data_IF_526126516782
#
_entry.id   IF_526126516782
#
_cell.length_a   1.000
_cell.length_b   1.000
_cell.length_c   1.000
_cell.angle_alpha   90.00
_cell.angle_beta   90.00
_cell.angle_gamma   90.00
#
_symmetry.space_group_name_H-M   'P 1'
#
loop_
_entity.id
_entity.type
_entity.pdbx_description
1 polymer ?
#
# COMPACT_ATOMS: atom_id res chain seq x y z
N UNK A 1 27.50 39.41 -41.87
CA UNK A 1 27.48 38.22 -41.03
C UNK A 1 26.54 37.07 -41.17
N UNK A 2 27.03 35.88 -41.49
CA UNK A 2 26.56 34.71 -42.21
C UNK A 2 26.72 33.86 -41.01
N UNK A 3 26.22 33.28 -40.15
CA UNK A 3 26.17 32.01 -38.86
C UNK A 3 25.71 31.01 -39.63
N UNK A 4 26.94 30.36 -39.54
CA UNK A 4 26.73 28.61 -39.79
C UNK A 4 26.43 28.18 -38.36
N UNK A 5 25.21 27.39 -38.46
CA UNK A 5 24.24 27.11 -37.69
C UNK A 5 24.86 25.07 -37.70
N UNK A 6 26.01 24.56 -36.65
CA UNK A 6 26.14 23.16 -36.69
C UNK A 6 24.96 22.19 -36.28
N UNK A 7 24.72 21.51 -37.45
CA UNK A 7 23.81 20.47 -37.16
C UNK A 7 24.04 19.85 -35.82
N UNK A 8 22.99 19.25 -35.33
CA UNK A 8 22.89 18.81 -33.90
C UNK A 8 23.02 17.26 -34.09
N UNK A 9 23.90 16.80 -33.57
CA UNK A 9 23.93 15.07 -33.27
C UNK A 9 22.77 14.47 -32.84
N UNK A 10 22.86 13.19 -33.17
CA UNK A 10 21.85 12.20 -33.15
C UNK A 10 21.90 11.68 -31.25
N UNK A 11 21.30 12.08 -30.40
CA UNK A 11 20.91 11.74 -28.89
C UNK A 11 20.71 10.20 -28.41
N UNK A 12 20.86 9.16 -28.44
CA UNK A 12 21.19 8.22 -28.03
C UNK A 12 20.05 8.40 -26.27
N UNK A 13 18.68 8.33 -25.81
CA UNK A 13 18.07 8.45 -24.90
C UNK A 13 18.20 7.37 -23.80
N UNK A 14 19.14 7.38 -22.47
CA UNK A 14 19.48 6.18 -21.84
C UNK A 14 18.26 6.86 -20.14
N UNK A 15 17.84 5.41 -19.71
CA UNK A 15 17.43 5.36 -18.67
C UNK A 15 16.12 5.52 -18.51
N UNK A 16 15.40 7.22 -17.42
CA UNK A 16 14.31 7.21 -17.44
C UNK A 16 13.62 8.24 -19.02
N UNK A 17 14.26 8.43 -20.19
CA UNK A 17 14.51 8.85 -21.08
C UNK A 17 14.55 8.11 -22.15
N UNK A 18 14.17 6.63 -22.09
CA UNK A 18 14.63 6.14 -22.82
C UNK A 18 13.32 5.44 -24.08
N UNK A 19 12.33 5.67 -23.02
CA UNK A 19 10.58 5.09 -23.72
C UNK A 19 10.32 7.04 -24.32
N UNK A 20 10.19 6.45 -25.57
CA UNK A 20 9.76 7.49 -26.32
C UNK A 20 8.11 7.77 -26.57
N UNK A 21 7.59 8.95 -26.26
CA UNK A 21 5.90 8.77 -26.01
C UNK A 21 5.48 8.00 -27.44
N UNK A 22 4.81 6.79 -27.58
CA UNK A 22 4.34 6.26 -28.72
C UNK A 22 2.66 6.57 -28.62
N UNK A 23 2.49 7.39 -29.59
CA UNK A 23 1.31 7.36 -30.02
C UNK A 23 0.37 6.27 -30.49
N UNK A 24 -0.54 5.91 -29.87
CA UNK A 24 -1.40 4.24 -29.80
C UNK A 24 -2.78 5.06 -30.45
N UNK A 25 -3.51 4.12 -31.13
CA UNK A 25 -4.74 4.33 -31.46
C UNK A 25 -5.57 3.08 -31.17
N UNK A 26 -6.68 3.68 -30.76
CA UNK A 26 -7.95 2.62 -30.47
C UNK A 26 -7.90 0.97 -30.67
N UNK A 27 -7.63 1.05 -32.33
CA UNK A 27 -7.32 0.06 -32.83
C UNK A 27 -5.99 -1.39 -32.33
N UNK A 28 -5.10 -0.36 -32.22
CA UNK A 28 -3.62 -1.09 -31.52
C UNK A 28 -4.03 -2.13 -30.37
N UNK A 29 -5.40 -1.56 -29.65
CA UNK A 29 -5.57 -1.92 -28.53
C UNK A 29 -5.68 -3.63 -28.47
N UNK A 30 -6.46 -4.05 -29.66
CA UNK A 30 -6.88 -5.19 -29.49
C UNK A 30 -5.79 -6.59 -29.82
N UNK A 31 -4.87 -5.93 -30.94
CA UNK A 31 -3.84 -6.82 -31.25
C UNK A 31 -2.49 -6.88 -29.83
N UNK A 32 -2.24 -6.09 -28.87
CA UNK A 32 -1.27 -6.03 -27.44
C UNK A 32 -2.16 -7.02 -26.99
N UNK A 33 -3.96 -6.97 -26.92
CA UNK A 33 -3.99 -7.80 -25.70
C UNK A 33 -3.73 -9.47 -26.21
N UNK A 34 -3.73 -9.74 -27.75
CA UNK A 34 -3.20 -10.79 -28.25
C UNK A 34 -1.78 -11.39 -28.05
N UNK A 35 -0.58 -10.43 -28.02
CA UNK A 35 0.10 -10.44 -27.90
C UNK A 35 1.13 -11.02 -26.39
N UNK A 36 0.33 -9.86 -25.71
CA UNK A 36 0.80 -10.07 -23.99
C UNK A 36 0.52 -11.56 -23.56
N UNK A 37 -0.70 -11.92 -23.83
CA UNK A 37 -0.90 -13.24 -23.63
C UNK A 37 -0.13 -14.55 -24.06
N UNK A 38 0.63 -14.30 -24.88
CA UNK A 38 2.24 -15.18 -25.88
C UNK A 38 3.16 -15.19 -24.56
N UNK A 39 3.31 -13.85 -24.11
CA UNK A 39 4.72 -13.82 -22.96
C UNK A 39 4.82 -14.10 -21.88
N UNK A 40 3.28 -14.83 -21.15
CA UNK A 40 3.12 -15.57 -19.96
C UNK A 40 3.64 -16.91 -20.28
N UNK A 41 3.97 -17.21 -21.37
CA UNK A 41 5.24 -18.81 -21.18
C UNK A 41 6.40 -18.34 -20.89
N UNK A 42 7.08 -18.57 -19.66
CA UNK A 42 8.06 -18.68 -19.11
C UNK A 42 9.43 -19.37 -19.93
N UNK A 43 10.43 -18.79 -19.78
CA UNK A 43 11.89 -19.78 -18.99
C UNK A 43 12.34 -19.40 -17.71
N UNK A 44 12.74 -20.50 -17.06
CA UNK A 44 12.96 -21.46 -15.98
C UNK A 44 14.08 -21.14 -15.52
N UNK A 45 14.85 -20.82 -14.50
CA UNK A 45 16.07 -21.32 -14.04
C UNK A 45 16.31 -21.40 -12.30
N UNK A 46 16.16 -22.58 -12.00
CA UNK A 46 17.29 -23.18 -10.83
C UNK A 46 17.27 -22.68 -9.69
N UNK A 47 17.36 -23.67 -8.48
CA UNK A 47 17.29 -23.86 -7.18
C UNK A 47 18.57 -23.26 -6.58
N UNK A 48 19.12 -23.66 -5.32
CA UNK A 48 18.13 -24.13 -4.06
C UNK A 48 19.00 -23.75 -2.46
N UNK A 49 17.94 -24.46 -1.39
CA UNK A 49 18.13 -25.14 -0.18
C UNK A 49 18.76 -24.29 0.86
N UNK A 50 17.85 -23.97 1.58
CA UNK A 50 18.58 -24.54 3.37
C UNK A 50 17.32 -24.58 4.22
N UNK A 51 17.29 -25.68 4.72
CA UNK A 51 16.59 -26.58 5.54
C UNK A 51 17.08 -26.36 7.27
N UNK A 52 16.57 -25.87 8.35
CA UNK A 52 16.10 -26.65 9.40
C UNK A 52 14.68 -26.34 10.61
N UNK A 53 14.85 -27.68 11.02
CA UNK A 53 13.46 -27.87 11.74
C UNK A 53 13.45 -27.82 13.31
N UNK A 54 12.34 -26.92 14.00
CA UNK A 54 12.19 -27.33 14.94
C UNK A 54 10.75 -27.23 15.35
N UNK A 55 10.62 -29.35 15.73
CA UNK A 55 8.74 -29.04 15.68
C UNK A 55 8.14 -28.67 17.24
N UNK A 56 7.30 -28.46 17.67
CA UNK A 56 5.68 -29.15 17.72
C UNK A 56 4.65 -28.29 18.18
N UNK A 57 3.74 -28.67 18.23
CA UNK A 57 2.43 -27.79 17.37
C UNK A 57 0.98 -27.58 18.18
N UNK A 58 -0.14 -27.12 17.92
CA UNK A 58 -1.62 -27.16 17.97
C UNK A 58 -1.97 -26.07 19.31
N UNK A 59 -2.90 -25.40 18.75
CA UNK A 59 -4.41 -25.63 19.07
C UNK A 59 -4.79 -24.15 18.13
N UNK A 60 -5.19 -24.53 17.27
CA UNK A 60 -6.55 -24.13 16.09
C UNK A 60 -7.28 -22.96 16.45
N UNK A 61 -7.09 -21.82 15.98
CA UNK A 61 -8.90 -20.86 15.19
C UNK A 61 -8.44 -20.73 13.83
N UNK A 62 -9.32 -20.90 12.62
CA UNK A 62 -8.94 -20.73 11.43
C UNK A 62 -8.14 -19.73 10.88
N UNK A 63 -7.35 -19.66 10.30
CA UNK A 63 -6.41 -18.78 9.84
C UNK A 63 -7.72 -18.70 8.48
N UNK A 64 -8.46 -17.16 8.69
CA UNK A 64 -8.72 -16.45 7.19
C UNK A 64 -8.20 -16.75 6.43
N UNK A 65 -8.25 -17.29 5.12
CA UNK A 65 -7.11 -17.19 3.77
C UNK A 65 -7.28 -15.83 3.60
N UNK A 66 -6.79 -14.77 4.04
CA UNK A 66 -6.20 -13.27 3.37
C UNK A 66 -5.40 -14.02 2.33
N UNK A 67 -5.92 -13.63 0.87
CA UNK A 67 -5.48 -13.29 -0.60
C UNK A 67 -4.28 -11.79 0.10
N UNK A 68 -3.47 -12.15 -0.06
CA UNK A 68 -2.67 -10.93 0.32
C UNK A 68 -2.09 -9.86 -1.18
N UNK A 69 -3.55 -9.38 -0.94
CA UNK A 69 -3.89 -8.26 -1.96
C UNK A 69 -3.08 -6.56 -1.65
N UNK A 70 -2.37 -6.60 -2.68
CA UNK A 70 -1.22 -5.32 -2.54
C UNK A 70 -2.19 -3.71 -1.76
N UNK A 71 -2.23 -3.80 -0.80
CA UNK A 71 -3.37 -2.57 -0.59
C UNK A 71 -3.80 -3.02 0.47
N UNK A 72 -3.86 -3.78 1.36
CA UNK A 72 -4.83 -4.30 2.44
C UNK A 72 -4.79 -3.07 3.88
N UNK A 73 -5.57 -2.03 3.49
CA UNK A 73 -5.72 -1.10 4.72
C UNK A 73 -6.19 -1.62 5.83
N UNK A 74 -5.24 -1.41 7.06
CA UNK A 74 -5.83 -1.73 8.39
C UNK A 74 -7.43 -1.22 8.78
N UNK A 75 -8.14 -2.41 8.99
CA UNK A 75 -9.85 -2.28 8.94
C UNK A 75 -9.52 -2.44 10.32
N UNK A 76 -10.26 -1.22 11.25
CA UNK A 76 -10.49 -1.07 12.93
C UNK A 76 -11.24 -2.33 13.31
N UNK A 77 -11.02 -2.82 14.44
CA UNK A 77 -11.98 -3.76 14.65
C UNK A 77 -12.89 -2.98 15.43
N UNK A 78 -14.37 -3.83 15.93
CA UNK A 78 -15.38 -3.34 16.38
C UNK A 78 -14.75 -2.88 17.80
N UNK A 79 -14.25 -3.56 18.34
CA UNK A 79 -13.73 -3.63 20.08
C UNK A 79 -12.84 -2.37 19.80
N UNK A 80 -11.99 -1.43 18.47
CA UNK A 80 -10.90 -0.88 19.25
C UNK A 80 -11.60 0.42 18.53
N UNK A 81 -13.06 0.40 17.38
CA UNK A 81 -13.98 1.30 17.70
C UNK A 81 -14.98 1.96 19.04
N UNK A 82 -15.10 0.85 19.43
CA UNK A 82 -16.04 1.15 21.07
C UNK A 82 -14.87 1.94 21.75
N UNK A 83 -13.80 1.39 21.96
CA UNK A 83 -12.49 2.16 22.78
C UNK A 83 -12.29 3.74 22.53
N UNK A 84 -12.25 3.66 21.17
CA UNK A 84 -11.95 4.94 20.82
C UNK A 84 -13.22 5.73 20.71
N UNK A 85 -14.22 5.66 20.88
CA UNK A 85 -15.58 6.28 21.11
C UNK A 85 -15.64 6.73 22.35
N UNK A 86 -15.01 6.09 23.65
CA UNK A 86 -14.82 6.87 24.22
C UNK A 86 -13.94 7.94 24.36
N UNK A 87 -13.65 8.36 23.75
CA UNK A 87 -12.98 9.85 23.53
C UNK A 87 -13.74 10.60 22.90
N UNK A 88 -15.13 10.27 22.75
CA UNK A 88 -16.23 11.51 22.29
C UNK A 88 -16.36 12.08 23.34
N UNK A 89 -16.26 11.87 24.69
CA UNK A 89 -16.72 12.76 26.04
C UNK A 89 -16.17 14.07 25.89
N UNK A 90 -14.47 13.80 25.15
CA UNK A 90 -13.74 15.26 25.22
C UNK A 90 -14.49 16.11 24.07
N UNK A 91 -15.05 17.03 24.13
CA UNK A 91 -15.40 17.61 23.27
C UNK A 91 -14.47 18.90 22.76
N UNK A 92 -14.06 19.68 23.76
CA UNK A 92 -13.08 20.72 23.09
C UNK A 92 -11.29 20.36 23.54
N UNK A 93 -11.02 19.84 24.44
CA UNK A 93 -9.62 19.06 24.37
C UNK A 93 -9.83 17.84 25.11
N UNK A 94 -8.56 17.32 24.33
CA UNK A 94 -8.44 15.91 24.88
C UNK A 94 -7.34 15.88 25.20
N UNK A 95 -7.18 15.31 26.66
CA UNK A 95 -5.95 15.30 27.61
C UNK A 95 -5.10 14.57 27.10
N UNK A 96 -3.64 14.41 27.42
CA UNK A 96 -2.78 13.43 26.95
C UNK A 96 -2.96 12.33 27.73
N UNK A 97 -3.30 12.14 28.58
CA UNK A 97 -3.29 10.89 29.53
C UNK A 97 -4.74 10.18 29.32
N UNK A 98 -5.74 10.90 28.81
CA UNK A 98 -6.60 10.13 28.12
C UNK A 98 -6.16 9.29 26.90
N UNK A 99 -5.47 9.75 25.54
CA UNK A 99 -5.05 9.51 25.12
C UNK A 99 -3.45 8.76 25.28
N UNK A 100 -3.36 8.26 26.03
CA UNK A 100 -2.28 7.02 26.44
C UNK A 100 -2.81 6.06 27.28
N UNK A 101 -3.72 6.64 27.67
CA UNK A 101 -4.96 5.00 28.70
C UNK A 101 -5.81 4.36 26.69
N UNK A 102 -5.78 5.43 26.13
CA UNK A 102 -6.52 4.55 25.36
C UNK A 102 -5.65 3.90 24.32
N UNK A 103 -3.94 4.62 24.25
CA UNK A 103 -3.19 3.77 23.53
C UNK A 103 -2.85 2.68 23.76
N UNK A 104 -2.55 2.57 25.31
CA UNK A 104 -2.17 1.20 25.98
C UNK A 104 -3.52 0.34 25.93
N UNK A 105 -4.47 0.46 25.56
CA UNK A 105 -5.92 -0.44 25.22
C UNK A 105 -5.97 -0.88 23.81
N UNK A 106 -5.40 -0.09 23.00
CA UNK A 106 -5.41 -0.39 21.60
C UNK A 106 -4.49 -1.14 20.55
N UNK A 107 -4.81 -2.05 19.86
CA UNK A 107 -3.15 -2.77 18.92
C UNK A 107 -2.26 -1.66 18.54
N UNK A 108 -0.72 -2.31 18.64
CA UNK A 108 0.33 -1.27 17.98
C UNK A 108 -0.13 -0.38 16.52
N UNK A 109 -1.00 -1.11 15.97
CA UNK A 109 -1.13 -0.43 14.44
C UNK A 109 -1.74 1.21 15.23
N UNK A 110 -2.36 1.27 15.94
CA UNK A 110 -2.61 2.54 16.23
C UNK A 110 -1.83 3.62 17.02
N UNK A 111 -0.79 4.31 16.67
CA UNK A 111 -0.10 5.11 16.99
C UNK A 111 -1.06 6.57 17.62
N UNK A 112 -0.45 7.22 18.77
CA UNK A 112 -0.98 8.57 19.41
C UNK A 112 -1.24 9.54 18.33
N UNK A 113 -0.60 9.75 17.41
CA UNK A 113 -1.22 10.41 16.01
C UNK A 113 -2.30 10.32 15.77
N UNK A 114 -2.37 8.91 15.51
CA UNK A 114 -3.77 8.41 14.92
C UNK A 114 -5.35 8.54 15.43
N UNK A 115 -4.72 8.12 16.91
CA UNK A 115 -5.84 8.57 17.86
C UNK A 115 -6.34 10.06 18.02
N UNK A 116 -5.64 10.96 17.65
CA UNK A 116 -5.38 12.18 17.53
C UNK A 116 -6.71 12.63 16.48
N UNK A 117 -5.88 12.21 15.46
CA UNK A 117 -6.73 12.04 14.24
C UNK A 117 -8.10 11.81 14.15
N UNK A 118 -8.28 10.67 14.71
CA UNK A 118 -9.63 9.82 14.37
C UNK A 118 -10.49 11.09 15.48
N UNK A 119 -9.77 10.96 16.90
CA UNK A 119 -10.49 11.95 17.76
C UNK A 119 -11.25 13.51 17.13
N UNK A 120 -10.29 13.99 16.38
CA UNK A 120 -10.69 15.33 15.86
C UNK A 120 -11.77 15.01 14.49
N UNK A 121 -11.82 13.92 13.84
CA UNK A 121 -12.43 13.82 12.89
C UNK A 121 -13.78 13.16 13.34
N UNK A 122 -13.99 12.95 14.90
CA UNK A 122 -15.15 12.08 15.09
C UNK A 122 -15.55 12.94 16.54
N UNK A 123 -15.05 13.93 16.78
CA UNK A 123 -15.81 14.84 17.94
C UNK A 123 -16.86 15.69 17.56
N UNK A 124 -16.92 15.99 16.30
CA UNK A 124 -18.20 16.74 15.81
C UNK A 124 -19.28 15.84 15.27
N UNK A 125 -19.10 14.57 14.71
CA UNK A 125 -20.06 13.94 13.81
C UNK A 125 -21.21 13.12 14.76
N UNK A 126 -22.06 13.57 15.12
CA UNK A 126 -23.38 13.18 15.56
C UNK A 126 -23.67 11.55 14.44
N UNK A 127 -23.89 10.58 15.31
CA UNK A 127 -24.03 9.34 14.90
C UNK A 127 -25.44 8.85 14.39
#
# INVERSE_FOLDING_TARGET
YRQEVLKTEDRNPQGRRTIGVVRTKVKDYNSKKKAEKRKIVIPELTQPVVEDLNETPLTIEPQSKRRKTAGARYRTTKDETAILCALKIYKNYLPENAISSVHEKLSEVWTVKKVREWWNYHKNKEL
#
